data_IF_669309525767
#
_entry.id   IF_669309525767
#
_cell.length_a   1.000
_cell.length_b   1.000
_cell.length_c   1.000
_cell.angle_alpha   90.00
_cell.angle_beta   90.00
_cell.angle_gamma   90.00
#
_symmetry.space_group_name_H-M   'P 1'
#
loop_
_entity.id
_entity.type
_entity.pdbx_description
1 polymer ?
#
# COMPACT_ATOMS: atom_id res chain seq x y z
N UNK A 1 -36.84 18.83 6.49
CA UNK A 1 -35.74 18.56 6.35
C UNK A 1 -36.21 16.99 5.97
N UNK A 2 -35.22 16.19 5.03
CA UNK A 2 -35.89 15.28 4.67
C UNK A 2 -35.19 13.98 6.03
N UNK A 3 -35.79 12.86 5.94
CA UNK A 3 -35.57 12.12 7.07
C UNK A 3 -34.91 11.17 6.97
N UNK A 4 -33.95 10.78 5.23
CA UNK A 4 -33.24 10.74 4.76
C UNK A 4 -31.70 11.17 4.14
N UNK A 5 -30.95 10.29 4.16
CA UNK A 5 -29.73 11.20 3.52
C UNK A 5 -29.54 10.40 1.88
N UNK A 6 -29.52 11.16 1.01
CA UNK A 6 -29.11 10.57 -0.55
C UNK A 6 -27.12 10.36 -0.56
N UNK A 7 -27.06 9.76 -1.20
CA UNK A 7 -25.29 9.62 -1.96
C UNK A 7 -25.47 9.22 -3.54
N UNK A 8 -24.78 10.20 -4.00
CA UNK A 8 -24.50 9.99 -4.99
C UNK A 8 -24.63 8.07 -5.75
N UNK A 9 -25.78 7.98 -6.71
CA UNK A 9 -25.78 6.55 -6.90
C UNK A 9 -24.13 6.25 -7.43
N UNK A 10 -23.53 7.46 -8.95
CA UNK A 10 -22.50 7.11 -9.44
C UNK A 10 -21.22 6.55 -8.50
N UNK A 11 -21.10 7.68 -7.50
CA UNK A 11 -20.23 7.60 -6.50
C UNK A 11 -19.72 6.38 -5.59
N UNK A 12 -21.21 5.87 -5.32
CA UNK A 12 -21.51 4.94 -4.62
C UNK A 12 -20.97 3.17 -5.07
N UNK A 13 -21.88 3.00 -6.92
CA UNK A 13 -21.14 1.87 -7.37
C UNK A 13 -20.16 1.68 -8.15
N UNK A 14 -19.38 3.26 -8.94
CA UNK A 14 -18.27 3.43 -8.84
C UNK A 14 -17.11 2.83 -7.39
N UNK A 15 -17.17 3.16 -6.13
CA UNK A 15 -16.24 3.30 -5.16
C UNK A 15 -16.67 1.63 -5.04
N UNK A 16 -17.99 0.99 -5.01
CA UNK A 16 -17.88 -0.20 -4.34
C UNK A 16 -16.79 -1.23 -5.45
N UNK A 17 -17.43 -1.00 -6.77
CA UNK A 17 -16.60 -1.58 -8.10
C UNK A 17 -14.83 -1.29 -7.78
N UNK A 18 -14.23 -0.25 -7.09
CA UNK A 18 -13.19 0.05 -6.68
C UNK A 18 -12.87 -1.12 -5.88
N UNK A 19 -13.45 -0.96 -4.69
CA UNK A 19 -13.02 -1.86 -3.49
C UNK A 19 -12.94 -3.00 -3.98
N UNK A 20 -13.57 -3.51 -4.82
CA UNK A 20 -14.13 -4.92 -5.34
C UNK A 20 -12.53 -5.42 -5.87
N UNK A 21 -12.00 -4.62 -6.63
CA UNK A 21 -10.96 -4.08 -7.34
C UNK A 21 -9.72 -4.31 -6.79
N UNK A 22 -9.81 -3.42 -5.26
CA UNK A 22 -8.54 -2.99 -4.94
C UNK A 22 -8.49 -4.66 -4.53
N UNK A 23 -9.43 -5.60 -3.74
CA UNK A 23 -8.74 -6.60 -3.43
C UNK A 23 -9.12 -8.11 -3.86
N UNK A 24 -9.75 -7.98 -5.02
CA UNK A 24 -9.37 -9.22 -5.80
C UNK A 24 -8.44 -9.16 -6.32
N UNK A 25 -7.66 -8.22 -6.94
CA UNK A 25 -6.68 -7.85 -8.18
C UNK A 25 -5.24 -8.15 -7.59
N UNK A 26 -4.93 -8.56 -6.27
CA UNK A 26 -3.69 -8.77 -5.75
C UNK A 26 -3.66 -10.54 -5.87
N UNK A 27 -4.94 -11.43 -5.82
CA UNK A 27 -5.06 -12.85 -6.09
C UNK A 27 -5.01 -13.41 -7.68
N UNK A 28 -5.62 -11.73 -8.60
CA UNK A 28 -5.71 -12.15 -10.15
C UNK A 28 -3.58 -12.58 -10.40
N UNK A 29 -3.68 -11.19 -9.94
CA UNK A 29 -1.84 -11.41 -10.18
C UNK A 29 -0.86 -12.80 -9.54
N UNK A 30 -1.52 -12.87 -8.20
CA UNK A 30 -0.98 -14.51 -7.82
C UNK A 30 -1.37 -15.31 -8.40
N UNK A 31 -2.64 -15.50 -9.06
CA UNK A 31 -2.80 -16.54 -9.65
C UNK A 31 -1.96 -16.75 -11.33
N UNK A 32 -2.21 -15.84 -12.15
CA UNK A 32 -1.24 -15.47 -13.39
C UNK A 32 0.46 -16.15 -12.64
N UNK A 33 1.01 -14.96 -11.84
CA UNK A 33 2.21 -15.81 -11.88
C UNK A 33 2.42 -17.33 -10.87
N UNK A 34 1.69 -17.51 -10.36
CA UNK A 34 1.53 -19.61 -9.92
C UNK A 34 1.19 -20.42 -10.93
N UNK A 35 0.54 -19.61 -12.21
CA UNK A 35 0.56 -20.55 -13.60
C UNK A 35 1.88 -20.19 -14.41
N UNK A 36 2.24 -19.21 -14.95
CA UNK A 36 3.03 -18.86 -15.27
C UNK A 36 4.07 -19.09 -15.36
N UNK A 37 4.75 -19.03 -13.63
CA UNK A 37 6.36 -19.33 -13.13
C UNK A 37 6.08 -20.68 -12.42
N UNK A 38 5.24 -21.61 -12.06
CA UNK A 38 4.88 -22.93 -11.14
C UNK A 38 5.30 -22.47 -9.71
N UNK A 39 5.37 -21.24 -9.07
CA UNK A 39 5.56 -21.02 -8.03
C UNK A 39 4.56 -20.76 -6.73
N UNK A 40 4.65 -21.66 -5.77
CA UNK A 40 3.81 -21.80 -4.81
C UNK A 40 3.06 -20.33 -4.28
N UNK A 41 1.60 -20.69 -3.70
CA UNK A 41 1.16 -19.66 -2.77
C UNK A 41 1.70 -19.10 -1.94
N UNK A 42 2.43 -20.03 -1.08
CA UNK A 42 3.38 -19.81 0.27
C UNK A 42 3.57 -18.69 0.01
N UNK A 43 4.95 -18.35 -0.59
CA UNK A 43 5.32 -16.99 -0.97
C UNK A 43 4.63 -15.57 -1.28
N UNK A 44 3.26 -15.75 -1.65
CA UNK A 44 2.57 -14.85 -1.57
C UNK A 44 2.22 -14.61 -0.18
N UNK A 45 1.73 -15.61 0.31
CA UNK A 45 1.53 -15.47 2.25
C UNK A 45 2.61 -15.17 3.39
N UNK A 46 3.87 -15.45 2.47
CA UNK A 46 5.13 -15.03 2.92
C UNK A 46 5.22 -13.62 2.74
N UNK A 47 4.96 -12.88 1.71
CA UNK A 47 5.24 -11.68 1.61
C UNK A 47 3.74 -10.59 2.55
N UNK A 48 2.77 -11.37 2.40
CA UNK A 48 1.51 -10.60 2.95
C UNK A 48 1.67 -10.75 4.50
N UNK A 49 2.48 -11.78 5.30
CA UNK A 49 2.79 -11.63 6.42
C UNK A 49 3.87 -10.46 7.23
N UNK A 50 4.75 -10.37 6.42
CA UNK A 50 6.03 -9.65 6.74
C UNK A 50 4.85 -8.36 6.42
N UNK A 51 4.33 -7.75 5.58
CA UNK A 51 3.25 -6.75 5.70
C UNK A 51 2.76 -6.85 6.76
N UNK A 52 2.20 -7.46 7.03
CA UNK A 52 1.02 -7.54 8.38
C UNK A 52 2.17 -6.83 9.55
N UNK A 53 2.62 -7.56 9.81
CA UNK A 53 3.94 -7.68 11.01
C UNK A 53 4.55 -6.48 10.90
N UNK A 54 5.20 -5.77 9.57
CA UNK A 54 6.14 -4.68 9.53
C UNK A 54 5.06 -3.58 9.96
N UNK A 55 3.93 -3.39 9.41
CA UNK A 55 2.96 -1.92 8.58
C UNK A 55 2.25 -2.03 10.09
N UNK A 56 0.96 -2.90 9.55
CA UNK A 56 -0.46 -2.71 10.75
C UNK A 56 0.07 -3.17 12.39
N UNK A 57 1.15 -4.07 12.22
CA UNK A 57 0.88 -4.72 13.95
C UNK A 57 2.84 -4.11 14.29
N UNK A 58 3.56 -3.07 13.99
CA UNK A 58 4.52 -2.71 14.70
C UNK A 58 4.43 -1.48 14.06
N UNK A 59 4.49 -0.87 13.17
CA UNK A 59 4.99 0.49 12.17
C UNK A 59 3.93 1.54 13.00
N UNK A 60 2.53 1.18 12.01
CA UNK A 60 1.54 1.66 12.58
C UNK A 60 1.45 2.67 13.83
N UNK A 61 0.73 1.34 14.22
CA UNK A 61 0.60 1.87 16.39
C UNK A 61 1.64 2.59 16.64
N UNK A 62 3.27 2.15 16.57
CA UNK A 62 4.00 3.04 16.89
C UNK A 62 3.88 4.77 16.80
N UNK A 63 4.08 4.77 15.15
CA UNK A 63 3.82 5.93 14.58
C UNK A 63 2.48 6.95 15.59
N UNK A 64 1.34 6.17 15.19
CA UNK A 64 0.41 6.84 15.88
C UNK A 64 0.50 7.09 17.18
N UNK A 65 0.78 6.41 18.09
CA UNK A 65 0.98 6.87 19.37
C UNK A 65 1.95 7.92 19.72
N UNK A 66 3.23 7.74 19.02
CA UNK A 66 4.19 8.57 19.03
C UNK A 66 3.42 10.08 18.65
N UNK A 67 3.02 10.12 17.53
CA UNK A 67 2.45 11.36 16.97
C UNK A 67 1.43 12.33 18.21
N UNK A 68 0.11 11.33 18.55
CA UNK A 68 -1.02 12.03 19.36
C UNK A 68 -0.70 11.96 20.88
N UNK A 69 0.37 11.30 21.26
CA UNK A 69 0.62 11.42 22.63
C UNK A 69 2.02 12.58 22.79
N UNK A 70 3.40 12.13 22.39
CA UNK A 70 4.00 12.95 22.44
C UNK A 70 4.22 14.41 21.94
N UNK A 71 3.81 14.12 20.22
CA UNK A 71 4.53 15.00 19.51
C UNK A 71 3.33 16.01 19.15
N UNK A 72 1.72 15.62 19.35
CA UNK A 72 1.15 16.84 19.02
C UNK A 72 1.40 18.04 18.97
N UNK A 73 1.47 18.36 20.11
CA UNK A 73 1.72 19.63 20.17
C UNK A 73 2.99 20.65 19.75
N UNK A 74 4.15 19.36 19.44
CA UNK A 74 4.81 20.52 18.59
C UNK A 74 4.87 20.25 16.98
N UNK A 75 3.63 19.23 16.29
CA UNK A 75 3.58 19.24 15.19
C UNK A 75 2.36 20.54 14.87
N UNK A 76 1.53 20.74 15.79
CA UNK A 76 0.50 21.94 15.74
C UNK A 76 0.96 23.12 15.40
N UNK A 77 2.36 23.53 16.68
CA UNK A 77 3.21 24.87 16.61
C UNK A 77 4.07 25.51 15.76
N UNK A 78 5.21 24.29 15.15
CA UNK A 78 5.76 24.04 14.59
C UNK A 78 6.45 23.23 13.20
N UNK A 79 6.21 24.21 12.11
CA UNK A 79 6.58 23.60 11.10
C UNK A 79 7.51 23.25 10.52
N UNK A 80 8.40 23.52 11.24
CA UNK A 80 10.03 23.01 10.71
C UNK A 80 9.78 21.47 11.71
N UNK A 81 8.90 20.87 12.00
CA UNK A 81 8.60 19.49 13.19
C UNK A 81 7.88 19.24 12.37
N UNK A 82 7.03 19.55 11.87
CA UNK A 82 6.34 18.81 10.99
C UNK A 82 7.13 18.62 9.98
N UNK A 83 7.65 18.74 8.85
CA UNK A 83 8.56 18.74 7.68
C UNK A 83 9.64 18.06 8.13
N UNK A 84 10.27 17.98 9.65
CA UNK A 84 11.02 16.29 10.31
C UNK A 84 10.16 15.58 10.40
N UNK A 85 9.04 15.61 10.43
CA UNK A 85 7.78 14.45 11.07
C UNK A 85 7.59 13.80 9.95
N UNK A 86 7.10 14.63 8.73
CA UNK A 86 7.09 13.95 7.28
C UNK A 86 8.30 13.20 6.70
N UNK A 87 9.58 13.27 7.19
CA UNK A 87 10.96 12.92 6.41
C UNK A 87 10.66 11.91 7.54
N UNK A 88 10.73 11.96 8.94
CA UNK A 88 10.71 10.72 9.81
C UNK A 88 9.78 9.39 9.43
N UNK A 89 8.30 9.90 8.64
CA UNK A 89 7.39 9.36 8.42
C UNK A 89 7.41 8.15 7.35
N UNK A 90 8.43 8.89 5.79
CA UNK A 90 8.58 8.55 5.08
C UNK A 90 10.11 7.38 5.36
N UNK A 91 10.65 7.42 6.08
CA UNK A 91 12.18 7.10 6.35
C UNK A 91 11.81 5.45 6.71
N UNK A 92 11.08 5.42 8.11
CA UNK A 92 10.67 5.03 8.68
C UNK A 92 9.76 3.54 8.04
N UNK A 93 8.74 3.90 6.98
CA UNK A 93 8.24 3.33 5.89
C UNK A 93 8.92 2.51 5.60
N UNK A 94 10.06 2.66 4.47
CA UNK A 94 10.62 1.99 3.90
C UNK A 94 11.75 1.36 4.69
N UNK A 95 11.91 1.42 6.13
CA UNK A 95 13.43 1.11 6.86
C UNK A 95 12.12 -0.32 7.81
N UNK A 96 11.00 -0.52 7.91
CA UNK A 96 10.46 -1.08 8.26
C UNK A 96 9.53 -2.23 6.80
N UNK A 97 9.66 -1.74 6.29
CA UNK A 97 8.95 -2.59 4.98
C UNK A 97 10.29 -3.42 4.49
N UNK A 98 11.26 -2.73 3.79
CA UNK A 98 12.10 -3.61 3.24
C UNK A 98 12.92 -4.48 4.53
N UNK A 99 13.41 -3.72 5.78
CA UNK A 99 13.75 -4.30 6.71
C UNK A 99 13.01 -5.59 6.77
N UNK A 100 11.58 -5.44 6.94
CA UNK A 100 10.48 -6.87 6.98
C UNK A 100 10.80 -7.68 6.22
N UNK A 101 10.82 -7.35 4.70
CA UNK A 101 11.69 -8.05 3.18
C UNK A 101 12.55 -8.97 4.01
N UNK A 102 13.65 -8.37 4.53
CA UNK A 102 15.00 -8.54 4.53
C UNK A 102 14.99 -9.97 5.32
N UNK A 103 14.15 -9.67 6.70
CA UNK A 103 14.53 -10.55 7.48
C UNK A 103 13.34 -11.94 7.28
N UNK A 104 12.00 -11.45 6.36
CA UNK A 104 11.23 -12.48 5.74
C UNK A 104 11.74 -13.40 4.65
N UNK A 105 12.63 -12.73 3.95
CA UNK A 105 13.60 -13.81 3.41
C UNK A 105 14.84 -14.26 3.73
N UNK A 106 15.21 -14.10 5.20
CA UNK A 106 15.58 -14.93 6.05
C UNK A 106 15.24 -16.26 6.66
N UNK A 107 14.64 -15.69 7.00
CA UNK A 107 13.31 -16.54 8.33
C UNK A 107 12.79 -18.22 7.12
N UNK A 108 11.56 -17.12 6.10
CA UNK A 108 10.86 -18.16 5.48
C UNK A 108 11.44 -18.81 4.39
N UNK A 109 12.47 -18.45 3.90
CA UNK A 109 13.48 -18.96 2.55
C UNK A 109 14.91 -18.94 3.12
N UNK A 110 14.83 -19.60 4.62
CA UNK A 110 16.46 -19.81 4.89
C UNK A 110 16.88 -21.17 4.61
N UNK A 111 15.68 -22.12 4.29
CA UNK A 111 16.65 -23.50 3.73
C UNK A 111 15.85 -23.62 2.19
N UNK A 112 16.02 -22.81 1.25
CA UNK A 112 15.20 -22.73 0.14
C UNK A 112 16.57 -21.51 -0.66
N UNK A 113 16.22 -21.98 -2.10
CA UNK A 113 16.83 -21.37 -2.61
C UNK A 113 15.90 -20.16 -3.35
N UNK A 114 16.90 -18.26 -2.97
CA UNK A 114 15.99 -17.56 -2.71
C UNK A 114 15.64 -16.94 -4.86
N UNK A 115 14.95 -17.04 -4.73
CA UNK A 115 14.79 -16.68 -6.59
C UNK A 115 13.91 -15.92 -6.95
N UNK A 116 14.50 -15.73 -8.30
CA UNK A 116 13.97 -14.03 -8.75
C UNK A 116 12.30 -14.27 -9.01
N UNK A 117 11.68 -15.56 -9.38
CA UNK A 117 10.20 -15.84 -9.10
C UNK A 117 9.89 -15.72 -7.89
N UNK A 118 10.74 -16.43 -7.01
CA UNK A 118 10.00 -16.31 -5.31
C UNK A 118 9.65 -14.82 -5.02
N UNK A 119 10.52 -14.15 -5.23
CA UNK A 119 10.55 -12.67 -4.95
C UNK A 119 9.40 -12.34 -5.31
N UNK A 120 8.83 -12.51 -6.51
CA UNK A 120 8.13 -11.79 -7.56
C UNK A 120 6.65 -12.38 -6.52
N UNK A 121 6.30 -13.39 -6.39
CA UNK A 121 5.15 -13.68 -5.34
C UNK A 121 5.34 -13.43 -4.30
N UNK A 122 6.04 -12.84 -3.53
CA UNK A 122 5.97 -12.82 -2.15
C UNK A 122 5.86 -11.32 -2.20
N UNK A 123 6.77 -10.37 -3.53
CA UNK A 123 6.01 -8.83 -3.73
C UNK A 123 4.59 -8.20 -3.77
N UNK A 124 3.91 -10.09 -4.95
CA UNK A 124 2.90 -9.78 -4.73
C UNK A 124 1.33 -9.61 -3.89
N UNK A 125 2.16 -10.77 -2.78
CA UNK A 125 1.61 -10.96 -1.21
C UNK A 125 1.32 -9.66 -0.79
N UNK A 126 2.85 -8.91 -0.32
CA UNK A 126 3.16 -7.77 0.54
C UNK A 126 2.29 -6.80 -0.47
N UNK A 127 2.18 -6.56 -1.32
CA UNK A 127 1.08 -5.25 -2.02
C UNK A 127 0.20 -5.87 -1.98
N UNK A 128 0.03 -6.94 -2.20
CA UNK A 128 -1.90 -7.66 -1.96
C UNK A 128 -2.33 -7.05 -0.72
N UNK A 129 -1.83 -7.29 0.74
CA UNK A 129 -2.05 -6.98 2.40
C UNK A 129 -2.40 -5.35 2.25
N UNK A 130 -1.03 -4.69 1.61
CA UNK A 130 -1.15 -3.59 1.59
C UNK A 130 -2.22 -2.61 0.76
N UNK A 131 -2.49 -2.75 -0.16
CA UNK A 131 -4.10 -3.21 -1.17
C UNK A 131 -5.39 -2.85 -0.41
N UNK A 132 -5.64 -3.87 0.51
CA UNK A 132 -6.62 -4.53 1.17
C UNK A 132 -6.24 -3.96 2.52
N UNK A 133 -5.73 -3.47 2.80
CA UNK A 133 -5.85 -2.96 4.26
C UNK A 133 -5.36 -1.38 4.60
N UNK A 134 -4.23 -0.98 3.91
CA UNK A 134 -3.77 0.43 4.25
C UNK A 134 -3.96 1.24 2.74
N UNK A 135 -3.97 0.66 1.22
CA UNK A 135 -3.75 1.45 0.61
C UNK A 135 -5.02 1.70 -0.61
N UNK A 136 -6.28 0.95 0.04
CA UNK A 136 -7.56 1.47 -0.50
C UNK A 136 -8.49 0.66 -0.10
N UNK A 137 -8.19 -0.43 -0.01
CA UNK A 137 -9.65 -1.63 0.93
C UNK A 137 -10.39 -1.18 1.50
N UNK A 138 -9.99 -1.39 2.56
CA UNK A 138 -10.30 -1.03 4.12
C UNK A 138 -10.95 0.37 4.06
N UNK A 139 -9.69 1.13 3.37
CA UNK A 139 -10.14 2.53 3.56
C UNK A 139 -11.47 3.62 2.67
N UNK A 140 -11.82 2.62 1.46
CA UNK A 140 -13.13 2.94 0.85
C UNK A 140 -14.16 2.07 1.43
N UNK A 141 -13.81 0.72 1.83
CA UNK A 141 -14.85 -0.03 2.42
C UNK A 141 -15.51 0.50 3.77
N UNK A 142 -15.09 0.92 4.53
CA UNK A 142 -15.84 1.67 5.97
C UNK A 142 -16.68 2.68 5.49
N UNK A 143 -16.20 4.24 4.96
CA UNK A 143 -16.61 4.96 4.63
C UNK A 143 -18.03 4.76 3.77
N UNK A 144 -17.98 3.52 2.85
CA UNK A 144 -19.00 3.22 2.15
C UNK A 144 -19.81 2.34 3.05
N UNK A 145 -19.62 1.40 3.80
CA UNK A 145 -20.20 1.43 4.81
C UNK A 145 -21.31 1.51 5.96
N UNK A 146 -20.69 3.16 6.58
CA UNK A 146 -20.82 3.75 7.32
C UNK A 146 -22.42 4.67 6.48
N UNK A 147 -21.95 5.56 5.42
CA UNK A 147 -22.57 5.79 4.37
C UNK A 147 -23.85 5.06 3.89
N UNK A 148 -23.56 3.76 3.94
CA UNK A 148 -25.04 3.07 2.98
C UNK A 148 -26.30 2.64 4.53
N UNK A 149 -25.37 2.62 5.86
CA UNK A 149 -26.15 2.59 6.73
C UNK A 149 -27.05 4.00 7.28
N UNK A 150 -25.93 4.97 7.65
CA UNK A 150 -26.57 6.28 7.49
C UNK A 150 -27.63 6.46 6.56
N UNK A 151 -28.25 6.07 5.04
CA UNK A 151 -28.84 6.43 4.30
C UNK A 151 -30.32 5.48 4.38
N UNK A 152 -30.12 4.48 5.51
CA UNK A 152 -31.37 3.95 5.88
C UNK A 152 -32.00 4.24 7.09
N UNK A 153 -31.28 4.88 7.82
CA UNK A 153 -32.00 5.47 9.44
C UNK A 153 -33.03 6.43 8.94
N UNK A 154 -33.91 6.31 10.49
CA UNK A 154 -34.44 7.76 10.34
C UNK A 154 -33.50 8.97 10.82
N UNK A 155 -33.01 9.82 10.21
CA UNK A 155 -32.05 11.07 11.35
C UNK A 155 -32.59 11.85 12.09
N UNK A 156 -34.04 11.86 12.08
CA UNK A 156 -34.67 12.33 13.16
C UNK A 156 -34.64 11.31 14.75
N UNK A 157 -34.54 10.33 14.49
CA UNK A 157 -34.26 9.55 15.58
C UNK A 157 -32.89 9.51 16.30
N UNK A 158 -32.07 10.04 15.57
CA UNK A 158 -30.26 10.32 15.98
C UNK A 158 -30.22 11.87 17.47
N UNK A 159 -29.80 11.66 18.13
CA UNK A 159 -29.46 12.76 18.77
C UNK A 159 -28.86 13.96 17.93
N UNK A 160 -29.27 15.16 18.30
CA UNK A 160 -28.61 16.33 17.71
C UNK A 160 -27.04 16.05 17.16
N UNK A 161 -26.49 16.02 18.06
CA UNK A 161 -24.89 16.24 18.03
C UNK A 161 -24.48 14.71 16.40
N UNK A 162 -25.18 13.65 16.95
CA UNK A 162 -25.05 12.46 15.94
C UNK A 162 -25.72 12.68 14.77
N UNK A 163 -26.98 13.14 14.65
CA UNK A 163 -27.57 13.79 13.43
C UNK A 163 -26.65 14.80 12.51
N UNK A 164 -26.27 15.82 13.03
CA UNK A 164 -24.77 16.91 12.59
C UNK A 164 -24.01 16.74 12.37
N UNK A 165 -23.20 15.45 12.66
CA UNK A 165 -22.41 14.62 12.40
C UNK A 165 -22.79 13.24 10.74
N UNK A 166 -23.62 13.08 11.23
CA UNK A 166 -24.04 12.69 9.69
C UNK A 166 -24.62 13.07 8.90
N UNK A 167 -25.26 13.98 8.67
CA UNK A 167 -25.47 15.36 7.92
C UNK A 167 -24.02 15.94 6.71
N UNK A 168 -23.01 15.88 7.89
CA UNK A 168 -21.87 16.57 7.39
C UNK A 168 -20.73 15.44 6.90
N UNK A 169 -20.90 14.41 7.24
CA UNK A 169 -20.01 13.09 6.15
C UNK A 169 -20.99 12.80 5.11
N UNK A 170 -22.21 13.05 4.87
CA UNK A 170 -22.51 12.28 3.79
C UNK A 170 -22.56 13.55 2.74
N UNK A 171 -22.77 14.91 3.33
CA UNK A 171 -22.06 16.07 2.52
C UNK A 171 -20.90 16.03 1.54
N UNK A 172 -19.80 16.01 2.67
CA UNK A 172 -18.31 15.68 2.26
C UNK A 172 -17.86 15.13 1.44
N UNK A 173 -19.23 13.76 1.45
CA UNK A 173 -18.95 12.20 0.39
C UNK A 173 -19.55 13.18 -0.63
N UNK A 174 -20.72 13.68 -1.04
CA UNK A 174 -21.57 13.95 -1.92
C UNK A 174 -20.68 15.20 -2.44
N UNK A 175 -19.65 16.01 -2.01
CA UNK A 175 -18.91 16.99 -2.77
C UNK A 175 -17.74 16.18 -3.32
N UNK A 176 -17.76 14.80 -3.14
CA UNK A 176 -16.19 14.90 -4.30
C UNK A 176 -16.88 14.22 -5.03
N UNK A 177 -15.84 14.56 -6.23
CA UNK A 177 -16.28 14.01 -7.67
C UNK A 177 -16.54 12.36 -8.15
N UNK A 178 -17.44 11.59 -8.64
CA UNK A 178 -17.58 10.97 -8.76
C UNK A 178 -16.68 9.53 -9.45
N UNK A 179 -15.82 10.54 -9.80
CA UNK A 179 -14.55 10.21 -10.31
C UNK A 179 -13.43 9.64 -9.57
N UNK A 180 -13.29 10.13 -8.55
CA UNK A 180 -12.09 10.28 -7.47
C UNK A 180 -12.09 8.55 -7.11
N UNK A 181 -13.51 7.60 -6.53
CA UNK A 181 -12.25 6.72 -6.32
C UNK A 181 -11.53 5.75 -7.16
N UNK A 182 -11.54 6.15 -9.01
CA UNK A 182 -11.22 5.35 -9.76
C UNK A 182 -9.43 6.01 -9.82
N UNK A 183 -9.09 6.87 -8.72
CA UNK A 183 -7.48 7.21 -8.94
C UNK A 183 -6.92 6.30 -7.78
N UNK A 184 -7.77 5.44 -6.88
CA UNK A 184 -7.57 4.45 -6.16
C UNK A 184 -6.69 3.52 -6.61
N UNK A 185 -7.66 2.66 -7.72
CA UNK A 185 -7.77 1.99 -8.52
C UNK A 185 -6.36 1.75 -9.36
N UNK A 186 -6.26 2.87 -9.84
CA UNK A 186 -4.76 3.58 -10.55
C UNK A 186 -3.34 3.43 -10.00
N UNK A 187 -3.78 3.87 -8.92
CA UNK A 187 -2.61 4.11 -7.80
C UNK A 187 -1.94 2.69 -7.74
N UNK A 188 -3.41 2.10 -7.07
CA UNK A 188 -2.80 0.49 -6.88
C UNK A 188 -2.58 -0.67 -8.08
N UNK A 189 -2.78 -0.31 -9.21
CA UNK A 189 -2.63 -0.53 -10.26
C UNK A 189 -1.02 -0.59 -11.17
N UNK A 190 -0.51 0.78 -10.09
CA UNK A 190 0.60 0.92 -10.58
C UNK A 190 1.61 0.68 -9.29
N UNK A 191 1.05 0.52 -7.71
CA UNK A 191 1.98 0.30 -6.76
C UNK A 191 2.50 -1.34 -7.03
N UNK A 192 1.72 -2.15 -7.72
CA UNK A 192 2.18 -3.53 -7.68
C UNK A 192 3.11 -3.65 -8.15
N UNK A 193 3.69 -3.27 -9.86
CA UNK A 193 5.12 -3.56 -10.51
C UNK A 193 6.15 -2.92 -9.20
N UNK A 194 5.57 -1.51 -8.17
CA UNK A 194 6.79 -0.95 -7.93
C UNK A 194 6.77 -1.84 -6.48
N UNK A 195 5.97 -2.14 -5.61
CA UNK A 195 6.53 -3.02 -4.61
C UNK A 195 6.78 -4.49 -4.48
N UNK A 196 6.37 -5.02 -5.98
CA UNK A 196 7.48 -6.39 -6.41
C UNK A 196 8.76 -6.01 -7.36
N UNK A 197 8.81 -4.65 -7.54
CA UNK A 197 10.45 -4.46 -7.75
C UNK A 197 11.34 -4.28 -6.77
N UNK A 198 10.82 -3.74 -5.48
CA UNK A 198 11.18 -3.50 -4.16
C UNK A 198 12.05 -4.73 -3.46
N UNK A 199 10.56 -5.87 -3.81
CA UNK A 199 11.03 -7.08 -3.41
C UNK A 199 12.13 -8.04 -4.57
N UNK A 200 12.35 -7.66 -5.00
CA UNK A 200 13.39 -8.38 -6.17
C UNK A 200 14.77 -7.86 -5.77
N UNK A 201 14.64 -6.33 -5.26
CA UNK A 201 15.76 -5.43 -5.30
C UNK A 201 16.72 -6.04 -4.13
N UNK A 202 15.43 -6.26 -2.85
CA UNK A 202 15.75 -6.72 -1.46
C UNK A 202 16.32 -8.27 -1.84
N UNK A 203 15.77 -8.97 -2.46
CA UNK A 203 16.41 -10.06 -2.33
C UNK A 203 17.72 -10.35 -3.31
N UNK A 204 18.52 -9.26 -3.75
CA UNK A 204 19.82 -8.82 -4.21
C UNK A 204 21.07 -8.79 -3.61
N UNK A 205 20.41 -8.44 -1.74
CA UNK A 205 21.10 -8.53 -1.07
C UNK A 205 21.58 -9.90 -0.39
N UNK A 206 20.87 -10.82 -0.80
CA UNK A 206 21.33 -12.46 -0.79
C UNK A 206 21.96 -12.91 -1.91
N UNK A 207 21.97 -12.90 -3.48
CA UNK A 207 22.06 -13.31 -4.32
C UNK A 207 23.67 -12.63 -5.26
N UNK A 208 23.95 -11.50 -4.53
CA UNK A 208 24.78 -10.69 -5.41
C UNK A 208 25.76 -10.39 -4.08
N UNK A 209 25.41 -10.62 -2.95
CA UNK A 209 25.94 -10.54 -1.34
C UNK A 209 26.23 -9.00 -1.16
N UNK A 210 25.50 -7.96 -1.66
CA UNK A 210 25.81 -6.60 -1.39
C UNK A 210 24.70 -6.18 -1.05
N UNK A 211 24.96 -5.54 -0.15
CA UNK A 211 24.49 -4.52 1.29
C UNK A 211 23.33 -3.80 0.36
N UNK A 212 24.16 -2.87 -0.84
CA UNK A 212 23.83 -1.80 -1.47
C UNK A 212 22.29 -1.76 -1.75
N UNK A 213 21.88 -2.99 -2.60
CA UNK A 213 21.05 -3.41 -2.65
C UNK A 213 19.36 -3.04 -1.72
N UNK A 214 19.88 -3.45 -0.21
CA UNK A 214 19.03 -2.33 1.03
C UNK A 214 18.79 -1.36 1.09
N UNK A 215 20.04 -0.53 0.78
CA UNK A 215 19.59 0.73 1.13
C UNK A 215 19.16 1.52 -0.11
N UNK A 216 19.19 0.86 -0.97
CA UNK A 216 18.98 1.25 -2.74
C UNK A 216 17.21 1.15 -2.40
N UNK A 217 16.32 -0.46 -2.11
CA UNK A 217 15.63 0.00 -1.51
C UNK A 217 14.47 0.57 -0.60
N UNK A 218 15.45 0.89 0.28
CA UNK A 218 14.74 2.01 1.21
C UNK A 218 14.90 3.13 1.14
N UNK A 219 15.75 3.64 -0.03
CA UNK A 219 16.01 5.07 -0.09
C UNK A 219 14.68 5.08 -1.20
N UNK A 220 14.54 4.31 -2.35
CA UNK A 220 13.19 4.09 -3.73
C UNK A 220 11.67 4.37 -2.57
N UNK A 221 11.45 3.63 -1.56
CA UNK A 221 10.36 3.42 -1.00
C UNK A 221 10.30 4.57 -0.26
N UNK A 222 11.12 5.11 0.53
CA UNK A 222 10.74 6.26 1.44
C UNK A 222 11.01 7.55 0.61
N UNK A 223 11.47 7.75 -0.67
CA UNK A 223 11.53 8.77 -1.66
C UNK A 223 9.56 9.17 -1.97
N UNK A 224 9.02 7.56 -2.07
CA UNK A 224 7.78 7.80 -3.06
C UNK A 224 7.11 8.18 -1.67
N UNK A 225 7.01 7.68 -0.59
CA UNK A 225 6.35 8.05 0.85
C UNK A 225 6.10 9.11 1.25
N UNK A 226 7.84 10.07 0.74
CA UNK A 226 8.32 11.52 1.18
C UNK A 226 7.13 11.87 0.21
N UNK A 227 7.23 11.91 -0.70
CA UNK A 227 6.23 12.48 -2.52
C UNK A 227 4.83 12.42 -1.91
N UNK A 228 4.56 11.14 -1.71
CA UNK A 228 3.14 11.27 -1.15
C UNK A 228 2.38 12.24 0.39
N UNK A 229 3.22 12.43 1.05
CA UNK A 229 3.16 12.85 2.42
C UNK A 229 3.56 14.55 2.17
N UNK A 230 4.59 15.09 1.72
CA UNK A 230 4.94 16.11 1.27
C UNK A 230 4.15 17.03 0.14
N UNK A 231 4.05 16.50 -0.63
CA UNK A 231 2.98 16.99 -1.43
C UNK A 231 2.16 18.13 -1.21
N UNK A 232 0.64 17.09 -0.63
CA UNK A 232 -0.27 17.51 0.00
C UNK A 232 -0.48 18.54 1.39
N UNK A 233 1.23 18.14 1.92
CA UNK A 233 1.67 19.21 3.23
C UNK A 233 2.35 20.39 2.42
N UNK A 234 2.90 20.80 1.69
CA UNK A 234 3.19 21.54 1.20
C UNK A 234 2.10 22.75 0.34
N UNK A 235 1.53 21.99 -0.33
CA UNK A 235 0.57 22.36 -1.12
C UNK A 235 -0.85 22.20 -1.27
N UNK A 236 -1.54 21.59 0.00
CA UNK A 236 -3.17 21.65 0.09
C UNK A 236 -2.90 20.29 -0.22
N UNK A 237 -4.24 19.92 0.06
CA UNK A 237 -4.94 18.78 -0.78
C UNK A 237 -6.43 19.55 -1.60
N UNK A 238 -5.52 18.74 -3.19
CA UNK A 238 -6.85 19.06 -4.22
C UNK A 238 -6.62 18.22 -4.81
N UNK A 239 -7.92 18.17 -5.97
CA UNK A 239 -7.48 17.37 -6.58
C UNK A 239 -6.43 17.08 -8.00
N UNK A 240 -5.59 18.56 -8.13
CA UNK A 240 -4.38 18.94 -9.20
C UNK A 240 -3.41 17.83 -8.23
N UNK A 241 -3.14 17.61 -6.62
CA UNK A 241 -2.03 17.45 -6.36
C UNK A 241 -2.38 15.71 -5.96
N UNK A 242 -3.92 15.27 -6.18
CA UNK A 242 -4.04 13.71 -6.31
C UNK A 242 -3.58 13.39 -7.54
N UNK A 243 -4.05 13.97 -8.95
CA UNK A 243 -3.72 13.54 -9.93
C UNK A 243 -1.95 13.47 -10.21
N UNK A 244 -1.16 14.50 -9.83
CA UNK A 244 0.39 14.50 -9.64
C UNK A 244 0.94 13.12 -9.27
N UNK A 245 0.22 12.94 -7.46
CA UNK A 245 0.62 11.93 -6.74
C UNK A 245 0.58 10.58 -8.18
N UNK A 246 -0.66 10.41 -8.19
CA UNK A 246 -1.20 9.32 -9.39
C UNK A 246 -0.13 9.22 -10.61
N UNK A 247 0.04 10.24 -11.18
CA UNK A 247 1.20 10.16 -12.28
C UNK A 247 2.75 9.74 -11.42
N UNK A 248 3.18 10.60 -10.52
CA UNK A 248 4.01 10.15 -10.17
C UNK A 248 4.25 8.42 -9.68
N UNK A 249 3.43 7.93 -9.09
CA UNK A 249 3.13 6.80 -8.63
C UNK A 249 2.95 5.63 -10.05
N UNK A 250 2.66 6.11 -11.37
CA UNK A 250 3.08 5.87 -12.93
C UNK A 250 4.27 5.47 -13.05
N UNK A 251 5.33 6.54 -13.26
CA UNK A 251 6.29 7.03 -13.06
C UNK A 251 6.73 5.44 -12.57
N UNK A 252 6.71 5.63 -10.99
CA UNK A 252 7.79 4.90 -10.51
C UNK A 252 7.41 3.32 -10.52
N UNK A 253 5.98 3.01 -10.99
CA UNK A 253 5.37 1.89 -11.02
C UNK A 253 6.38 1.29 -12.50
N UNK A 254 6.06 1.87 -13.82
CA UNK A 254 7.14 1.83 -14.62
C UNK A 254 8.56 1.16 -14.75
N UNK A 255 8.90 2.17 -14.23
CA UNK A 255 10.41 1.76 -13.27
C UNK A 255 10.65 0.63 -12.57
N UNK A 256 10.03 0.20 -11.63
CA UNK A 256 9.26 -0.77 -11.13
C UNK A 256 9.60 -2.60 -11.84
N UNK A 257 8.58 -1.94 -13.36
CA UNK A 257 8.66 -2.88 -13.99
C UNK A 257 9.90 -3.24 -15.06
N UNK A 258 10.36 -1.90 -15.42
CA UNK A 258 11.95 -1.97 -15.78
C UNK A 258 13.05 -2.56 -14.49
N UNK A 259 12.65 -2.57 -13.42
CA UNK A 259 13.85 -2.83 -11.94
C UNK A 259 13.35 -4.67 -12.18
N UNK A 260 12.60 -5.09 -12.11
CA UNK A 260 11.77 -6.63 -12.26
C UNK A 260 12.64 -7.04 -13.52
N UNK A 261 12.31 -6.69 -14.68
CA UNK A 261 12.47 -7.31 -15.72
C UNK A 261 14.61 -7.49 -15.81
N UNK A 262 14.55 -6.19 -15.30
CA UNK A 262 15.75 -6.05 -15.85
C UNK A 262 17.15 -7.08 -15.07
N UNK A 263 16.57 -7.56 -13.53
CA UNK A 263 16.98 -8.27 -12.69
C UNK A 263 16.53 -9.80 -12.62
N UNK A 264 15.94 -9.91 -13.37
CA UNK A 264 15.35 -11.22 -13.76
C UNK A 264 16.37 -12.29 -14.41
N UNK A 265 16.88 -13.46 -13.67
CA UNK A 265 17.56 -14.48 -13.84
C UNK A 265 17.25 -15.12 -15.41
N UNK A 266 18.71 -15.51 -15.85
CA UNK A 266 18.65 -16.78 -17.58
C UNK A 266 17.98 -17.84 -17.09
N UNK A 267 17.40 -18.65 -17.14
CA UNK A 267 16.09 -19.79 -16.92
C UNK A 267 17.59 -20.71 -16.65
N UNK A 268 18.77 -20.99 -16.96
CA UNK A 268 20.10 -22.04 -16.70
C UNK A 268 20.18 -22.03 -15.36
N UNK A 269 20.16 -20.47 -14.61
CA UNK A 269 21.27 -19.91 -13.34
C UNK A 269 20.01 -20.69 -12.25
N UNK A 270 18.71 -20.87 -12.33
CA UNK A 270 17.51 -21.01 -11.26
C UNK A 270 17.79 -22.57 -11.49
N UNK A 271 17.80 -23.60 -12.42
CA UNK A 271 17.66 -24.54 -12.42
C UNK A 271 18.93 -25.58 -11.79
N UNK A 272 19.72 -24.62 -12.10
CA UNK A 272 21.77 -25.48 -11.22
C UNK A 272 21.62 -24.83 -9.54
N UNK A 273 20.53 -23.80 -9.12
CA UNK A 273 20.78 -23.50 -7.78
C UNK A 273 19.93 -24.73 -7.62
N UNK A 274 18.39 -24.75 -7.87
CA UNK A 274 17.66 -25.82 -7.34
C UNK A 274 18.38 -27.28 -6.77
N UNK A 275 19.09 -27.80 -7.60
CA UNK A 275 19.66 -28.93 -8.01
C UNK A 275 20.64 -29.29 -6.66
N UNK A 276 20.99 -28.00 -6.52
CA UNK A 276 22.49 -28.07 -5.55
C UNK A 276 22.11 -27.95 -4.17
N UNK A 277 20.78 -28.23 -3.80
CA UNK A 277 21.08 -28.21 -2.48
C UNK A 277 21.01 -29.88 -2.30
N UNK A 278 21.49 -30.14 -1.10
CA UNK A 278 21.77 -31.68 -0.43
C UNK A 278 20.46 -31.89 0.44
N UNK A 279 19.41 -32.76 -0.33
CA UNK A 279 18.21 -33.20 1.17
C UNK A 279 18.78 -33.83 2.46
#
# INVERSE_FOLDING_TARGET
MSSTLHVSPALFVIATVVAIFVIVLPFIFGSIAHKKFAVGWKYFWFGALVMLVSQPLMRVPLIEVLQNTVLAPLLHTSITFTWIWVVIQAMTAGLFEEGGRYIGYRLFMSREPKTWVKAVMYGLGHEGLESALLGGGLQILLPLLSVALLSTINLNSLPETSRQAAIQQIASVNAMPFWSPLLVAWGRLWSFPLQVALSVMVLQVFRQRQRRWFFLAVLFHTLIDFLTLALPQAFGQSTAIQLVLNGILCVFGVIGIWIIWRLREPSNQARAEEESIPF
#
